data_IF_722877557159
#
_entry.id   IF_722877557159
#
_cell.length_a   1.000
_cell.length_b   1.000
_cell.length_c   1.000
_cell.angle_alpha   90.00
_cell.angle_beta   90.00
_cell.angle_gamma   90.00
#
_symmetry.space_group_name_H-M   'P 1'
#
loop_
_entity.id
_entity.type
_entity.pdbx_description
1 polymer ?
#
# COMPACT_ATOMS: atom_id res chain seq x y z
N UNK A 1 10.63 -28.51 -22.87
CA UNK A 1 10.24 -29.31 -21.40
C UNK A 1 11.12 -28.38 -20.15
N UNK A 2 10.41 -27.29 -20.08
CA UNK A 2 11.50 -26.90 -18.81
C UNK A 2 10.40 -25.92 -18.12
N UNK A 3 9.80 -26.08 -16.79
CA UNK A 3 9.00 -25.02 -16.01
C UNK A 3 8.18 -25.84 -15.37
N UNK A 4 8.34 -26.79 -14.43
CA UNK A 4 8.09 -27.41 -13.24
C UNK A 4 8.77 -27.98 -12.25
N UNK A 5 9.07 -27.02 -11.14
CA UNK A 5 9.44 -26.90 -9.77
C UNK A 5 10.14 -25.77 -9.86
N UNK A 6 9.15 -24.75 -8.98
CA UNK A 6 9.22 -23.57 -8.39
C UNK A 6 8.58 -23.32 -7.06
N UNK A 7 8.58 -24.13 -5.92
CA UNK A 7 8.01 -24.01 -4.48
C UNK A 7 8.69 -24.11 -3.40
N UNK A 8 9.40 -23.73 -2.56
CA UNK A 8 8.97 -22.64 -1.84
C UNK A 8 9.64 -21.39 -1.81
N UNK A 9 9.38 -21.07 -2.25
CA UNK A 9 9.66 -19.18 -2.25
C UNK A 9 8.84 -17.76 -2.13
N UNK A 10 7.39 -18.06 -1.91
CA UNK A 10 6.41 -16.91 -2.46
C UNK A 10 6.36 -16.21 -1.13
N UNK A 11 6.82 -16.25 0.23
CA UNK A 11 6.59 -15.21 1.24
C UNK A 11 7.93 -14.64 1.38
N UNK A 12 9.10 -14.39 0.55
CA UNK A 12 10.04 -13.42 0.62
C UNK A 12 10.06 -12.00 -0.22
N UNK A 13 9.06 -12.60 -1.32
CA UNK A 13 9.55 -11.78 -2.60
C UNK A 13 9.18 -10.50 -3.18
N UNK A 14 8.27 -10.20 -2.33
CA UNK A 14 7.74 -8.63 -3.06
C UNK A 14 8.40 -7.51 -2.89
N UNK A 15 9.43 -7.66 -1.88
CA UNK A 15 10.09 -6.27 -1.66
C UNK A 15 11.31 -6.85 -2.34
N UNK A 16 11.93 -8.15 -2.67
CA UNK A 16 13.11 -8.75 -3.37
C UNK A 16 12.95 -8.13 -5.09
N UNK A 17 11.43 -8.08 -5.17
CA UNK A 17 11.04 -8.47 -6.53
C UNK A 17 11.28 -6.39 -6.71
N UNK A 18 10.49 -5.68 -5.93
CA UNK A 18 11.14 -4.41 -6.11
C UNK A 18 12.40 -3.68 -6.16
N UNK A 19 13.32 -4.56 -4.96
CA UNK A 19 14.84 -4.29 -5.14
C UNK A 19 15.18 -4.69 -6.83
N UNK A 20 15.28 -5.79 -7.29
CA UNK A 20 15.77 -6.05 -8.72
C UNK A 20 15.14 -5.23 -9.36
N UNK A 21 13.73 -4.54 -9.84
CA UNK A 21 13.26 -3.76 -10.31
C UNK A 21 14.72 -2.33 -10.40
N UNK A 22 14.44 -1.69 -8.88
CA UNK A 22 15.39 -0.84 -8.79
C UNK A 22 16.78 -1.10 -8.90
N UNK A 23 17.50 -1.84 -9.12
CA UNK A 23 18.81 -2.88 -9.13
C UNK A 23 18.88 -2.60 -11.06
N UNK A 24 17.87 -2.59 -11.67
CA UNK A 24 18.15 -2.17 -13.42
C UNK A 24 18.43 -1.07 -13.74
N UNK A 25 18.04 -0.40 -13.25
CA UNK A 25 17.76 1.06 -13.32
C UNK A 25 18.70 1.99 -13.44
N UNK A 26 20.20 1.62 -12.07
CA UNK A 26 20.55 1.86 -11.41
C UNK A 26 22.25 1.37 -11.26
N UNK A 27 23.13 1.56 -12.44
CA UNK A 27 24.20 0.76 -12.69
C UNK A 27 25.48 0.94 -11.56
N UNK A 28 25.10 1.53 -10.55
CA UNK A 28 25.52 2.04 -9.68
C UNK A 28 25.75 2.06 -8.04
N UNK A 29 24.61 1.39 -8.26
CA UNK A 29 24.12 1.20 -6.59
C UNK A 29 24.50 -0.57 -6.14
N UNK A 30 25.01 -1.38 -6.89
CA UNK A 30 24.92 -2.47 -6.32
C UNK A 30 25.15 -3.41 -5.32
N UNK A 31 26.69 -3.01 -4.75
CA UNK A 31 27.00 -3.57 -3.54
C UNK A 31 26.89 -2.92 -2.42
N UNK A 32 26.26 -1.97 -2.78
CA UNK A 32 26.36 -1.18 -1.09
C UNK A 32 24.85 -0.95 -0.73
N UNK A 33 23.82 -1.85 -1.51
CA UNK A 33 22.55 -1.37 -0.69
C UNK A 33 21.92 -3.17 -0.21
N UNK A 34 22.93 -4.80 -0.67
CA UNK A 34 23.03 -5.44 -0.72
C UNK A 34 23.55 -5.80 0.92
N UNK A 35 24.83 -5.27 1.10
CA UNK A 35 25.53 -5.68 2.18
C UNK A 35 25.42 -5.40 3.36
N UNK A 36 24.05 -3.94 3.51
CA UNK A 36 23.16 -3.82 4.54
C UNK A 36 22.52 -4.60 5.13
N UNK A 37 21.29 -5.78 3.72
CA UNK A 37 20.68 -6.46 4.18
C UNK A 37 20.83 -7.74 4.70
N UNK A 38 22.58 -7.94 4.40
CA UNK A 38 23.04 -9.31 4.56
C UNK A 38 22.65 -10.19 3.94
N UNK A 39 22.22 -10.31 2.77
CA UNK A 39 21.74 -11.38 1.72
C UNK A 39 22.69 -10.85 0.37
N UNK A 40 23.01 -12.31 0.24
CA UNK A 40 23.80 -12.86 -0.76
C UNK A 40 23.43 -12.04 -2.58
N UNK A 41 24.52 -11.25 -3.22
CA UNK A 41 24.38 -11.32 -4.39
C UNK A 41 23.85 -12.22 -5.58
N UNK A 42 22.84 -11.83 -6.25
CA UNK A 42 21.91 -12.91 -7.09
C UNK A 42 22.72 -13.37 -7.91
N UNK A 43 23.92 -13.13 -8.73
CA UNK A 43 24.56 -13.50 -9.62
C UNK A 43 25.28 -14.55 -8.24
N UNK A 44 26.32 -14.21 -7.36
CA UNK A 44 26.79 -15.56 -6.39
C UNK A 44 25.92 -16.07 -6.20
N UNK A 45 24.25 -16.39 -6.07
CA UNK A 45 23.96 -17.18 -5.56
C UNK A 45 23.05 -18.25 -6.63
N UNK A 46 23.26 -17.42 -7.94
CA UNK A 46 23.27 -18.57 -9.23
C UNK A 46 24.65 -18.92 -9.73
N UNK A 47 25.78 -18.41 -9.28
CA UNK A 47 27.29 -19.20 -9.44
C UNK A 47 27.04 -20.27 -8.17
N UNK A 48 26.92 -19.89 -7.05
CA UNK A 48 27.08 -21.38 -6.13
C UNK A 48 26.09 -22.11 -6.39
N UNK A 49 24.14 -22.15 -6.70
CA UNK A 49 24.00 -23.49 -7.11
C UNK A 49 24.57 -24.03 -8.62
N UNK A 50 24.74 -23.32 -9.66
CA UNK A 50 25.44 -23.68 -10.82
C UNK A 50 26.90 -24.55 -10.57
N UNK A 51 27.59 -23.97 -9.45
CA UNK A 51 28.85 -24.69 -9.18
C UNK A 51 28.51 -26.10 -8.19
N UNK A 52 27.76 -25.80 -7.45
CA UNK A 52 27.11 -26.87 -6.88
C UNK A 52 26.71 -28.09 -7.37
N UNK A 53 25.83 -28.10 -8.87
CA UNK A 53 25.21 -28.59 -9.51
C UNK A 53 26.31 -29.51 -10.48
N UNK A 54 27.58 -28.56 -10.78
CA UNK A 54 28.42 -29.50 -11.84
C UNK A 54 29.77 -30.18 -10.70
N UNK A 55 29.69 -29.87 -9.48
CA UNK A 55 30.50 -30.34 -8.74
C UNK A 55 30.25 -31.62 -8.06
N UNK A 56 28.08 -31.67 -8.34
CA UNK A 56 27.91 -33.14 -7.73
C UNK A 56 27.91 -34.11 -9.17
N UNK A 57 28.13 -33.37 -10.18
CA UNK A 57 28.36 -34.41 -11.76
C UNK A 57 29.74 -34.82 -11.95
N UNK A 58 30.85 -34.54 -10.75
CA UNK A 58 31.90 -34.58 -11.04
C UNK A 58 32.91 -33.74 -12.24
N UNK A 59 32.08 -32.33 -13.13
CA UNK A 59 32.61 -31.61 -13.40
C UNK A 59 33.21 -30.91 -13.13
N UNK A 60 34.58 -30.96 -12.24
CA UNK A 60 35.42 -29.90 -12.15
C UNK A 60 36.19 -28.69 -12.57
N UNK A 61 36.49 -28.90 -13.72
CA UNK A 61 36.45 -27.92 -14.91
C UNK A 61 35.96 -26.11 -14.54
N UNK A 62 34.15 -26.84 -14.85
CA UNK A 62 33.49 -26.18 -14.57
C UNK A 62 32.72 -25.48 -13.21
N UNK A 63 33.38 -25.91 -12.44
CA UNK A 63 33.63 -25.41 -11.14
C UNK A 63 34.75 -25.01 -10.68
N UNK A 64 35.48 -24.94 -11.38
CA UNK A 64 36.47 -24.19 -11.14
C UNK A 64 36.78 -22.51 -11.99
N UNK A 65 35.87 -22.94 -13.51
CA UNK A 65 35.51 -21.54 -14.22
C UNK A 65 34.35 -20.36 -13.38
N UNK A 66 33.56 -20.98 -12.20
CA UNK A 66 32.36 -20.43 -12.02
C UNK A 66 33.01 -20.09 -10.57
N UNK A 67 34.37 -20.65 -9.92
CA UNK A 67 34.25 -19.96 -8.52
C UNK A 67 36.23 -19.66 -8.25
N UNK A 68 36.54 -19.06 -9.96
CA UNK A 68 38.22 -18.81 -9.98
C UNK A 68 39.43 -19.75 -9.41
N UNK A 69 39.09 -20.59 -8.18
CA UNK A 69 39.96 -21.35 -7.59
C UNK A 69 39.70 -23.03 -7.38
N UNK A 70 40.47 -23.75 -7.25
CA UNK A 70 40.38 -24.78 -7.33
C UNK A 70 38.99 -25.83 -5.82
N UNK A 71 38.68 -26.29 -6.39
CA UNK A 71 37.54 -26.50 -5.21
C UNK A 71 37.11 -28.30 -4.89
N UNK A 72 37.61 -28.72 -3.48
CA UNK A 72 37.77 -29.88 -2.64
C UNK A 72 36.74 -30.35 -2.05
N UNK A 73 35.57 -29.44 -1.83
CA UNK A 73 34.60 -29.34 -1.27
C UNK A 73 33.42 -28.64 -1.63
N UNK A 74 31.92 -28.69 -1.01
CA UNK A 74 31.01 -27.78 -1.58
C UNK A 74 31.28 -26.77 -0.84
N UNK A 75 31.91 -26.49 0.78
CA UNK A 75 31.87 -25.24 1.20
C UNK A 75 33.16 -24.48 0.91
N UNK A 76 34.45 -24.80 0.19
CA UNK A 76 34.88 -24.19 -0.71
C UNK A 76 34.74 -23.13 -2.09
N UNK A 77 33.40 -23.81 -2.53
CA UNK A 77 32.47 -23.11 -3.38
C UNK A 77 32.30 -21.67 -3.03
N UNK A 78 31.19 -22.26 -1.21
CA UNK A 78 31.05 -20.85 -0.61
C UNK A 78 32.58 -20.03 -0.31
N UNK A 79 33.04 -20.38 0.03
CA UNK A 79 33.85 -19.46 0.61
C UNK A 79 34.78 -18.69 -0.71
N UNK A 80 35.34 -19.52 -1.43
CA UNK A 80 35.89 -18.58 -3.13
C UNK A 80 35.04 -17.60 -3.44
N UNK A 81 33.51 -18.13 -3.30
CA UNK A 81 32.50 -16.44 -3.61
C UNK A 81 32.35 -16.01 -2.74
N UNK A 82 32.44 -15.66 -1.60
CA UNK A 82 32.78 -15.03 -0.44
C UNK A 82 34.31 -14.06 -0.84
N UNK A 83 35.19 -15.00 -0.95
CA UNK A 83 36.47 -14.33 -0.82
C UNK A 83 36.64 -13.23 -2.42
N UNK A 84 35.66 -13.84 -3.58
CA UNK A 84 35.68 -13.19 -4.49
C UNK A 84 34.89 -11.23 -3.99
N UNK A 85 33.76 -11.88 -3.31
CA UNK A 85 32.78 -11.04 -2.95
C UNK A 85 33.27 -9.92 -2.37
N UNK A 86 34.07 -10.41 -1.31
CA UNK A 86 35.05 -9.32 -0.01
C UNK A 86 36.21 -8.52 -0.95
N UNK A 87 36.88 -9.17 -1.96
CA UNK A 87 37.43 -8.57 -2.81
C UNK A 87 37.33 -7.21 -3.69
N UNK A 88 36.10 -7.78 -4.47
CA UNK A 88 34.95 -6.62 -4.90
C UNK A 88 34.86 -5.65 -3.92
N UNK A 89 34.49 -6.18 -2.98
CA UNK A 89 33.64 -4.56 -2.06
C UNK A 89 35.02 -3.94 -1.59
N UNK A 90 36.21 -4.57 -1.46
CA UNK A 90 36.91 -3.72 -0.96
C UNK A 90 37.70 -2.75 -2.10
N UNK A 91 37.41 -3.40 -3.21
CA UNK A 91 38.14 -2.06 -3.95
C UNK A 91 36.80 -1.47 -4.59
N UNK A 92 35.64 -1.51 -4.54
CA UNK A 92 34.11 -1.04 -5.10
C UNK A 92 34.21 0.58 -5.06
N UNK A 93 34.40 1.62 -5.99
CA UNK A 93 34.09 2.56 -5.56
C UNK A 93 32.75 3.22 -5.19
N UNK A 94 31.79 2.34 -4.73
CA UNK A 94 30.38 2.27 -4.93
C UNK A 94 30.19 1.88 -2.95
N UNK A 95 29.22 2.46 -2.42
CA UNK A 95 28.72 2.22 -1.37
C UNK A 95 30.00 2.18 -0.02
N UNK A 96 30.82 3.19 -0.19
CA UNK A 96 31.96 3.42 0.85
C UNK A 96 31.33 3.65 2.27
N UNK A 97 30.34 4.42 2.18
CA UNK A 97 29.62 4.77 3.53
C UNK A 97 29.18 3.48 3.91
N UNK A 98 28.73 2.70 3.61
CA UNK A 98 28.24 1.22 3.76
C UNK A 98 29.74 0.62 4.42
N UNK A 99 30.40 0.59 3.38
CA UNK A 99 32.21 -0.27 3.56
C UNK A 99 32.64 -0.07 4.41
N UNK A 100 32.38 1.37 5.74
CA UNK A 100 33.06 2.05 6.93
C UNK A 100 31.75 1.18 7.76
N UNK A 101 31.06 1.05 7.75
CA UNK A 101 29.84 0.55 8.70
C UNK A 101 29.80 -1.42 8.91
N UNK A 102 30.23 -1.92 7.23
CA UNK A 102 30.66 -3.54 7.28
C UNK A 102 31.83 -3.38 6.32
N UNK A 103 32.96 -3.86 6.37
CA UNK A 103 34.15 -4.21 6.05
C UNK A 103 34.27 -5.42 5.89
N UNK A 104 33.59 -6.45 6.63
CA UNK A 104 33.88 -7.46 6.22
C UNK A 104 32.35 -8.17 6.15
N UNK A 105 32.17 -8.61 4.28
CA UNK A 105 30.73 -9.11 4.15
C UNK A 105 30.71 -10.83 5.20
N UNK A 106 31.47 -11.38 5.70
CA UNK A 106 31.37 -12.51 6.03
C UNK A 106 31.02 -12.38 7.77
N UNK A 107 31.58 -11.11 8.60
CA UNK A 107 30.95 -11.14 9.48
C UNK A 107 29.49 -10.57 9.57
N UNK A 108 29.07 -9.39 8.50
CA UNK A 108 27.46 -9.03 8.00
C UNK A 108 27.04 -10.23 7.94
N UNK A 109 27.47 -11.28 7.42
CA UNK A 109 26.27 -12.72 6.60
C UNK A 109 26.05 -13.08 8.05
N UNK A 110 26.71 -13.08 9.27
CA UNK A 110 26.92 -14.06 10.60
C UNK A 110 25.76 -13.25 11.40
N UNK A 111 25.79 -11.84 11.68
CA UNK A 111 24.85 -11.00 11.78
C UNK A 111 23.25 -11.27 11.13
N UNK A 112 23.00 -12.38 11.59
CA UNK A 112 21.47 -13.08 11.02
C UNK A 112 20.49 -11.78 12.09
N UNK A 113 21.19 -11.63 13.67
CA UNK A 113 19.78 -10.21 14.44
C UNK A 113 19.57 -9.04 13.93
N UNK A 114 20.64 -8.68 12.45
CA UNK A 114 20.60 -7.62 12.30
C UNK A 114 20.11 -7.25 11.10
N UNK A 115 18.57 -6.93 11.35
CA UNK A 115 17.71 -6.39 10.01
C UNK A 115 17.04 -5.12 10.25
N UNK A 116 17.66 -3.81 9.75
CA UNK A 116 17.91 -2.47 9.52
C UNK A 116 16.43 -2.15 8.65
N UNK A 117 15.68 -1.07 9.45
CA UNK A 117 14.41 -0.74 8.32
C UNK A 117 14.95 0.04 7.43
N UNK A 118 13.90 0.27 6.54
CA UNK A 118 14.18 1.27 5.61
C UNK A 118 15.15 2.37 5.73
N UNK A 119 14.51 3.48 6.77
CA UNK A 119 15.42 4.55 6.76
C UNK A 119 16.81 4.29 7.04
N UNK A 120 17.24 3.32 8.07
CA UNK A 120 18.70 3.15 8.87
C UNK A 120 19.28 2.80 7.25
N UNK A 121 18.78 2.08 6.40
CA UNK A 121 19.34 1.24 5.07
C UNK A 121 19.13 2.72 4.13
N UNK A 122 18.81 3.78 3.88
CA UNK A 122 18.81 4.69 2.88
C UNK A 122 19.97 5.92 3.59
N UNK A 123 19.98 5.98 5.00
CA UNK A 123 21.32 6.43 5.22
C UNK A 123 22.38 5.69 5.61
N UNK A 124 22.78 4.37 5.83
CA UNK A 124 23.80 3.84 5.39
C UNK A 124 24.50 3.96 4.12
N UNK A 125 23.48 3.58 3.19
CA UNK A 125 23.90 3.67 1.89
C UNK A 125 24.23 4.98 1.06
N UNK A 126 23.47 6.08 1.60
CA UNK A 126 23.79 7.36 1.68
C UNK A 126 22.74 7.63 0.29
N UNK A 127 21.64 7.24 -0.10
CA UNK A 127 20.73 7.45 -0.81
C UNK A 127 19.49 8.21 -0.69
N UNK A 128 19.77 8.77 0.39
CA UNK A 128 18.50 10.07 0.93
C UNK A 128 19.29 11.34 0.22
N UNK A 129 18.33 11.82 -0.08
CA UNK A 129 18.03 13.70 -0.26
C UNK A 129 17.40 14.17 0.50
N UNK A 130 17.50 14.17 1.93
CA UNK A 130 17.41 14.53 3.11
C UNK A 130 17.50 16.45 3.40
N UNK A 131 16.53 17.01 3.75
CA UNK A 131 16.64 18.64 3.47
C UNK A 131 18.11 18.96 3.76
N UNK A 132 18.70 19.49 2.72
CA UNK A 132 20.05 20.41 2.61
C UNK A 132 20.18 21.71 3.95
N UNK A 133 18.67 21.62 4.45
CA UNK A 133 18.31 23.09 5.27
C UNK A 133 18.57 23.74 6.14
N UNK A 134 19.62 22.57 6.90
CA UNK A 134 20.02 22.89 8.50
C UNK A 134 21.55 22.99 8.33
N UNK A 135 22.12 22.61 7.50
CA UNK A 135 23.61 22.37 7.76
C UNK A 135 24.66 23.64 7.30
N UNK A 136 24.35 24.65 6.32
CA UNK A 136 24.50 25.53 5.87
C UNK A 136 25.56 27.20 6.31
N UNK A 137 25.21 27.16 8.02
CA UNK A 137 25.73 27.98 8.37
C UNK A 137 27.36 27.94 9.64
N UNK A 138 27.28 27.06 9.61
CA UNK A 138 28.90 26.70 10.98
C UNK A 138 29.73 25.89 9.81
N UNK A 139 29.67 25.31 8.54
CA UNK A 139 30.57 24.90 8.23
C UNK A 139 31.63 25.38 7.44
N UNK A 140 32.39 26.56 7.77
CA UNK A 140 32.71 27.77 7.80
C UNK A 140 34.74 28.04 8.57
N UNK A 141 34.41 27.42 9.44
CA UNK A 141 35.37 28.13 10.95
C UNK A 141 36.13 26.77 11.57
N UNK A 142 36.06 25.38 11.64
CA UNK A 142 36.47 24.89 12.75
C UNK A 142 37.31 23.00 11.65
N UNK A 143 38.31 23.10 11.09
CA UNK A 143 39.39 22.64 10.49
C UNK A 143 39.39 21.16 12.00
N UNK A 144 38.57 20.56 12.19
CA UNK A 144 38.42 18.91 12.88
C UNK A 144 38.45 17.76 12.47
N UNK A 145 39.17 16.76 12.60
CA UNK A 145 39.45 15.78 11.63
C UNK A 145 38.48 14.79 11.72
N UNK A 146 38.56 14.37 10.33
CA UNK A 146 36.78 13.22 10.05
C UNK A 146 36.98 12.13 10.30
N UNK A 147 37.90 11.97 11.40
CA UNK A 147 37.63 10.50 12.79
C UNK A 147 36.62 10.39 13.43
N UNK A 148 36.01 11.51 14.05
CA UNK A 148 35.31 11.74 14.99
C UNK A 148 33.54 11.78 15.04
N UNK A 149 33.66 10.88 13.35
CA UNK A 149 32.15 11.51 13.08
C UNK A 149 31.29 10.39 12.93
N UNK A 150 32.06 8.98 13.11
CA UNK A 150 31.11 8.13 13.21
C UNK A 150 31.00 7.39 14.33
N UNK A 151 30.82 8.18 15.32
CA UNK A 151 30.00 7.86 16.46
C UNK A 151 28.48 6.99 16.45
N UNK A 152 27.84 7.43 15.46
CA UNK A 152 26.30 7.77 15.36
C UNK A 152 25.84 6.34 15.05
N UNK A 153 26.55 5.08 14.47
CA UNK A 153 26.24 4.11 13.96
C UNK A 153 26.51 3.06 15.32
N UNK A 154 27.62 3.04 15.86
CA UNK A 154 28.01 1.97 17.44
C UNK A 154 27.04 2.94 18.45
N UNK A 155 25.87 3.88 18.26
CA UNK A 155 25.24 3.95 18.84
C UNK A 155 23.69 3.59 18.29
N UNK A 156 23.57 3.09 17.72
CA UNK A 156 22.25 1.98 17.60
C UNK A 156 22.61 0.62 18.15
N UNK A 157 23.21 -0.25 19.07
CA UNK A 157 23.76 -0.68 19.86
C UNK A 157 23.30 -0.40 21.39
N UNK A 158 23.50 0.36 21.88
CA UNK A 158 23.45 0.40 23.37
C UNK A 158 22.21 0.06 24.07
N UNK A 159 21.08 0.24 22.98
CA UNK A 159 19.87 -0.20 23.96
C UNK A 159 19.07 -1.10 22.78
N UNK A 160 17.80 -1.88 23.51
CA UNK A 160 17.13 -2.64 23.07
C UNK A 160 15.80 -2.35 23.10
N UNK A 161 14.81 -2.44 22.16
CA UNK A 161 13.45 -2.28 22.09
C UNK A 161 12.44 -3.81 22.37
N UNK A 162 11.94 -4.46 22.97
CA UNK A 162 10.66 -5.41 23.09
C UNK A 162 9.70 -4.95 23.14
N UNK A 163 8.93 -5.43 22.36
CA UNK A 163 9.23 -6.18 21.08
C UNK A 163 9.97 -5.58 19.89
N UNK A 164 11.20 -5.37 19.10
CA UNK A 164 11.65 -5.02 17.82
C UNK A 164 10.67 -4.81 16.75
N UNK A 165 11.02 -3.64 16.17
CA UNK A 165 10.27 -3.20 15.01
C UNK A 165 9.17 -2.18 15.35
N UNK A 166 8.09 -2.81 14.34
CA UNK A 166 7.12 -2.19 14.44
C UNK A 166 5.51 -2.60 15.61
N UNK A 167 5.27 -1.87 15.91
CA UNK A 167 4.42 -2.67 17.24
C UNK A 167 2.65 -2.10 16.82
N UNK A 168 1.81 -3.52 16.91
CA UNK A 168 0.40 -3.20 16.48
C UNK A 168 -0.33 -3.90 17.34
N UNK A 169 -1.24 -3.38 17.58
CA UNK A 169 -2.05 -3.42 19.02
C UNK A 169 -3.47 -3.54 18.85
N UNK A 170 -4.14 -4.43 18.92
CA UNK A 170 -5.78 -4.63 18.78
C UNK A 170 -6.19 -3.33 19.79
N UNK A 171 -7.18 -2.69 19.33
CA UNK A 171 -7.63 -1.96 21.08
C UNK A 171 -8.57 -2.44 21.50
N UNK A 172 -8.31 -1.98 22.75
CA UNK A 172 -8.50 -2.48 24.06
C UNK A 172 -7.38 -3.38 24.55
N UNK A 173 -6.58 -4.42 24.12
CA UNK A 173 -5.31 -4.34 24.60
C UNK A 173 -3.71 -3.76 25.41
N UNK A 174 -3.60 -4.24 26.39
CA UNK A 174 -2.70 -3.44 26.77
C UNK A 174 -1.31 -3.37 25.79
N UNK A 175 -0.94 -1.97 26.01
CA UNK A 175 0.80 -1.38 25.47
C UNK A 175 1.51 -1.70 26.25
N UNK A 176 2.50 -2.58 25.82
CA UNK A 176 3.89 -3.19 27.10
C UNK A 176 5.06 -2.86 25.79
N UNK A 177 6.25 -1.88 26.21
CA UNK A 177 7.72 -1.67 25.05
C UNK A 177 8.43 -2.00 26.64
N UNK A 178 9.60 -2.96 26.63
CA UNK A 178 10.61 -2.75 27.00
C UNK A 178 11.70 -2.33 26.52
N UNK A 179 12.56 -1.05 27.35
CA UNK A 179 13.81 -0.75 27.05
C UNK A 179 14.80 -1.00 27.37
N UNK A 180 15.76 -2.14 27.40
CA UNK A 180 16.93 -2.35 27.51
C UNK A 180 18.33 -2.38 27.40
N UNK A 181 19.06 -1.83 28.59
CA UNK A 181 20.48 -1.18 28.64
C UNK A 181 21.22 -2.42 28.19
N UNK A 182 22.12 -2.80 27.19
CA UNK A 182 23.17 -3.55 26.92
C UNK A 182 24.26 -2.85 27.00
N UNK A 183 24.74 -3.43 28.88
CA UNK A 183 26.06 -2.56 29.30
C UNK A 183 27.46 -3.24 28.39
N UNK A 184 27.40 -4.69 27.99
CA UNK A 184 28.38 -4.67 26.84
C UNK A 184 28.96 -3.60 25.75
N UNK A 185 28.71 -2.30 26.07
CA UNK A 185 28.96 -1.30 25.44
C UNK A 185 29.77 -0.06 26.20
N UNK A 186 30.67 0.21 25.68
CA UNK A 186 31.30 1.33 26.54
C UNK A 186 30.68 2.55 27.40
N UNK A 187 29.64 3.53 26.11
CA UNK A 187 28.01 4.51 26.46
C UNK A 187 27.50 3.59 27.45
N UNK A 188 27.73 2.74 27.69
CA UNK A 188 26.18 2.06 28.75
C UNK A 188 26.96 1.19 29.70
N UNK A 189 28.22 0.88 29.77
CA UNK A 189 28.69 0.47 31.24
C UNK A 189 28.85 0.73 32.15
N UNK A 190 28.31 1.96 32.39
CA UNK A 190 28.54 2.80 33.65
C UNK A 190 26.94 3.74 33.90
N UNK A 191 26.07 3.44 33.31
CA UNK A 191 24.65 3.51 33.23
C UNK A 191 23.15 2.51 33.42
N UNK A 192 22.45 3.45 34.06
CA UNK A 192 21.18 2.49 34.50
C UNK A 192 20.35 2.52 34.12
N UNK A 193 19.10 1.93 34.40
CA UNK A 193 17.68 2.03 33.74
C UNK A 193 16.94 3.45 34.41
N UNK A 194 17.63 4.00 35.38
CA UNK A 194 17.54 5.71 35.80
C UNK A 194 17.57 6.47 34.33
N UNK A 195 18.44 6.51 33.74
CA UNK A 195 19.40 7.02 32.96
C UNK A 195 18.42 7.00 31.37
N UNK A 196 17.47 6.05 31.49
CA UNK A 196 16.85 5.70 30.50
C UNK A 196 15.34 6.81 30.17
N UNK A 197 15.00 7.29 29.42
CA UNK A 197 13.75 8.23 29.02
C UNK A 197 13.03 7.55 28.22
N UNK A 198 11.52 7.51 28.01
CA UNK A 198 10.85 6.90 26.85
C UNK A 198 9.56 8.69 26.37
N UNK A 199 10.11 8.46 24.96
CA UNK A 199 9.52 9.84 24.34
C UNK A 199 8.03 9.50 23.21
N UNK A 200 6.99 9.92 23.56
CA UNK A 200 6.20 9.83 22.47
C UNK A 200 5.49 11.07 21.74
N UNK A 201 5.95 10.65 20.35
CA UNK A 201 6.20 11.62 19.33
C UNK A 201 6.86 13.45 19.88
N UNK A 202 8.06 12.96 20.35
CA UNK A 202 8.68 13.95 21.15
C UNK A 202 8.73 14.57 22.38
N UNK A 203 7.77 14.12 23.01
CA UNK A 203 7.07 14.93 24.25
C UNK A 203 7.32 13.19 25.22
N UNK A 204 7.89 13.87 26.37
CA UNK A 204 8.55 13.20 27.61
C UNK A 204 6.88 12.08 27.99
N UNK A 205 6.90 10.84 28.21
CA UNK A 205 5.98 9.96 28.50
C UNK A 205 5.96 9.98 30.34
N UNK A 206 4.89 10.71 30.68
CA UNK A 206 5.02 10.48 32.24
C UNK A 206 5.43 9.21 33.38
N UNK A 207 5.90 9.27 34.18
CA UNK A 207 6.45 8.21 35.18
C UNK A 207 5.34 7.48 35.49
N UNK A 208 4.20 8.06 35.78
CA UNK A 208 3.06 7.04 35.89
C UNK A 208 2.64 5.72 34.73
N UNK A 209 3.32 6.02 33.75
CA UNK A 209 2.88 4.68 32.65
C UNK A 209 4.53 4.07 32.24
N UNK A 210 5.74 4.21 33.41
CA UNK A 210 7.27 3.82 33.16
C UNK A 210 7.18 2.84 34.78
N UNK A 211 7.60 2.25 34.88
CA UNK A 211 8.15 1.14 34.95
C UNK A 211 9.48 0.34 35.87
N UNK A 212 10.56 0.58 36.09
CA UNK A 212 12.14 -0.07 36.82
C UNK A 212 11.55 -1.26 36.44
N UNK A 213 11.84 -2.37 35.98
CA UNK A 213 12.16 -3.52 35.83
C UNK A 213 13.16 -4.45 37.44
N UNK A 214 14.65 -3.75 36.53
CA UNK A 214 15.93 -3.74 37.14
C UNK A 214 16.55 -2.79 36.82
N UNK A 215 18.24 -3.06 36.97
CA UNK A 215 19.09 -2.25 37.02
C UNK A 215 19.75 -1.27 35.28
N UNK A 216 18.83 -2.48 34.64
CA UNK A 216 19.05 -2.26 33.19
C UNK A 216 17.69 -1.89 32.09
N UNK A 217 17.02 -1.93 32.94
CA UNK A 217 14.91 -2.31 32.28
C UNK A 217 14.30 -1.45 32.44
N UNK A 218 13.61 -0.58 31.69
CA UNK A 218 12.68 0.52 31.93
C UNK A 218 11.10 -0.31 31.15
N UNK A 219 10.35 -0.43 31.55
CA UNK A 219 8.92 -1.04 30.92
C UNK A 219 7.85 -0.02 30.86
N UNK A 220 7.75 0.26 29.71
CA UNK A 220 6.62 1.34 29.65
C UNK A 220 5.31 0.46 29.56
N UNK A 221 4.32 0.78 29.96
CA UNK A 221 2.93 -0.27 30.28
C UNK A 221 2.14 0.46 30.64
N UNK A 222 0.64 0.68 29.64
CA UNK A 222 -0.71 1.61 29.12
C UNK A 222 -1.86 0.60 29.12
N UNK A 223 -2.35 0.24 29.61
CA UNK A 223 -3.42 -0.64 30.11
C UNK A 223 -4.46 -0.64 28.77
N UNK A 224 -4.62 0.24 28.27
CA UNK A 224 -5.62 0.93 27.54
C UNK A 224 -5.36 1.97 26.59
N UNK A 225 -4.27 2.19 25.63
CA UNK A 225 -4.19 2.68 24.97
C UNK A 225 -5.02 3.17 23.72
N UNK A 226 -4.99 4.45 23.36
CA UNK A 226 -6.41 5.32 22.84
C UNK A 226 -5.70 4.55 21.03
N UNK A 227 -7.09 4.91 20.40
CA UNK A 227 -6.71 4.64 18.86
C UNK A 227 -5.57 5.65 18.40
N UNK A 228 -4.62 4.63 18.10
CA UNK A 228 -3.56 6.15 17.54
C UNK A 228 -2.13 5.97 17.17
N UNK A 229 -1.53 6.21 15.73
CA UNK A 229 -0.07 5.99 15.03
C UNK A 229 0.79 7.05 16.06
N UNK A 230 1.67 6.34 16.81
CA UNK A 230 2.73 7.32 17.45
C UNK A 230 4.04 6.80 17.64
N UNK A 231 5.04 7.33 17.28
CA UNK A 231 6.77 7.27 17.24
C UNK A 231 6.89 7.00 18.97
N UNK A 232 7.33 6.10 19.63
CA UNK A 232 7.54 6.00 20.79
C UNK A 232 9.34 5.79 20.42
N UNK A 233 9.99 6.96 21.41
CA UNK A 233 11.46 6.60 21.48
C UNK A 233 12.44 6.02 22.58
N UNK A 234 13.07 5.58 22.58
CA UNK A 234 13.62 5.11 23.74
C UNK A 234 15.30 5.71 23.69
N UNK A 235 15.61 6.69 24.75
CA UNK A 235 16.78 7.17 24.28
C UNK A 235 17.44 7.26 25.84
N UNK A 236 18.96 7.48 26.21
CA UNK A 236 20.22 7.49 27.20
C UNK A 236 19.84 9.04 27.45
N UNK A 237 19.55 9.33 28.34
CA UNK A 237 20.11 10.80 29.05
C UNK A 237 21.11 10.80 29.39
N UNK A 238 22.13 11.60 28.43
CA UNK A 238 23.32 12.38 29.16
C UNK A 238 23.55 13.35 29.97
N UNK A 239 24.06 12.91 31.03
CA UNK A 239 24.20 13.83 32.12
C UNK A 239 24.80 15.45 31.43
N UNK A 240 24.13 16.81 32.12
CA UNK A 240 24.49 17.70 31.70
C UNK A 240 25.87 17.92 31.74
N UNK A 241 26.95 17.61 32.21
CA UNK A 241 28.04 17.83 32.68
C UNK A 241 28.85 17.14 31.60
N UNK A 242 28.35 15.81 30.77
CA UNK A 242 29.33 15.52 29.60
C UNK A 242 28.66 16.16 28.13
N UNK A 243 28.15 16.80 28.41
CA UNK A 243 27.68 17.73 27.13
C UNK A 243 28.98 18.59 26.64
N UNK A 244 29.45 17.96 25.76
CA UNK A 244 30.13 18.85 25.14
C UNK A 244 29.31 20.17 23.75
N UNK A 245 29.98 21.25 23.11
CA UNK A 245 29.28 21.91 22.57
C UNK A 245 28.72 20.95 21.41
N UNK A 246 27.68 21.36 20.86
CA UNK A 246 27.39 20.68 19.59
C UNK A 246 26.67 19.31 19.75
N UNK A 247 26.12 18.56 20.70
CA UNK A 247 26.26 17.33 20.71
C UNK A 247 24.79 17.30 21.40
N UNK A 248 23.76 16.50 21.41
CA UNK A 248 22.19 16.37 21.93
C UNK A 248 21.94 15.75 23.23
N UNK A 249 21.81 16.50 23.87
CA UNK A 249 21.26 15.50 25.17
C UNK A 249 21.06 14.25 25.26
N UNK A 250 20.74 13.91 23.99
CA UNK A 250 19.91 12.39 24.02
C UNK A 250 19.98 11.64 23.06
N UNK A 251 20.85 10.81 23.71
CA UNK A 251 20.96 9.53 22.19
C UNK A 251 19.82 8.99 21.78
N UNK A 252 19.33 9.15 20.94
CA UNK A 252 17.87 7.99 20.50
C UNK A 252 18.73 6.24 19.80
N UNK A 253 18.33 5.71 20.80
CA UNK A 253 18.93 3.91 20.26
C UNK A 253 17.82 3.45 20.24
N UNK A 254 16.87 3.61 20.43
CA UNK A 254 15.73 2.97 19.27
C UNK A 254 14.20 3.73 19.45
N UNK A 255 13.76 2.96 18.19
CA UNK A 255 12.66 3.23 17.90
C UNK A 255 11.46 2.69 17.20
N UNK A 256 10.60 3.23 17.55
CA UNK A 256 9.24 1.84 17.35
C UNK A 256 8.06 2.55 16.86
N UNK A 257 7.31 2.43 15.94
CA UNK A 257 5.92 2.87 15.31
C UNK A 257 5.06 1.98 16.40
N UNK A 258 3.88 2.71 16.48
CA UNK A 258 2.87 2.16 17.46
C UNK A 258 2.04 1.99 16.70
N UNK A 259 1.16 1.09 16.47
CA UNK A 259 -0.01 1.69 15.75
C UNK A 259 -1.86 1.01 16.64
N UNK A 260 -2.38 1.42 16.95
CA UNK A 260 -3.37 1.51 18.39
C UNK A 260 -4.66 1.28 17.14
N UNK A 261 -5.15 -0.10 16.74
CA UNK A 261 -6.52 0.16 15.59
C UNK A 261 -7.33 -1.33 16.14
N UNK A 262 -7.97 -1.25 15.14
CA UNK A 262 -8.91 -1.98 15.16
C UNK A 262 -9.18 -3.02 14.18
N UNK A 263 -9.99 -5.01 14.41
CA UNK A 263 -10.05 -5.71 13.24
C UNK A 263 -10.91 -4.92 11.75
N UNK A 264 -10.64 -5.45 11.10
CA UNK A 264 -11.60 -4.48 9.56
C UNK A 264 -13.21 -4.35 9.78
N UNK A 265 -13.32 -3.01 9.72
CA UNK A 265 -14.98 -2.93 10.00
C UNK A 265 -15.72 -2.64 8.45
N UNK A 266 -16.67 -2.62 8.46
CA UNK A 266 -18.00 -2.65 7.55
C UNK A 266 -17.53 -0.86 7.26
N UNK A 267 -17.77 -1.04 5.77
CA UNK A 267 -17.14 -0.24 4.72
C UNK A 267 -18.15 0.95 5.00
N UNK A 268 -18.14 1.91 4.73
CA UNK A 268 -19.33 3.30 4.31
C UNK A 268 -19.71 3.68 2.97
N UNK A 269 -20.97 3.93 2.69
CA UNK A 269 -20.99 4.75 1.91
C UNK A 269 -21.11 3.40 0.24
N UNK A 270 -21.43 2.01 0.40
CA UNK A 270 -21.05 0.99 -0.70
C UNK A 270 -22.04 1.52 -1.46
N UNK A 271 -21.91 1.71 -2.47
CA UNK A 271 -23.12 2.51 -3.77
C UNK A 271 -22.11 1.70 -5.00
N UNK A 272 -23.44 1.33 -5.72
CA UNK A 272 -22.98 0.57 -7.07
C UNK A 272 -23.65 1.53 -8.31
N UNK A 273 -23.69 2.07 -9.13
CA UNK A 273 -23.97 3.02 -10.36
C UNK A 273 -23.64 2.04 -11.55
N UNK A 274 -24.46 1.70 -12.40
CA UNK A 274 -24.54 0.99 -13.52
C UNK A 274 -24.69 2.00 -14.72
N UNK A 275 -24.01 2.50 -15.80
CA UNK A 275 -24.14 3.45 -16.22
C UNK A 275 -24.84 3.15 -18.15
N UNK A 276 -25.71 3.31 -18.43
CA UNK A 276 -26.39 2.94 -19.63
C UNK A 276 -26.61 1.30 -19.80
N UNK A 277 -26.52 0.63 -18.30
CA UNK A 277 -26.29 -0.87 -18.36
C UNK A 277 -25.35 -1.27 -19.54
N UNK A 278 -24.24 -0.60 -19.29
CA UNK A 278 -23.34 -1.18 -20.00
C UNK A 278 -22.16 -1.12 -19.57
N UNK A 279 -22.03 -0.61 -17.79
CA UNK A 279 -20.74 -0.51 -17.14
C UNK A 279 -21.38 -0.85 -15.99
N UNK A 280 -20.65 -0.93 -14.74
CA UNK A 280 -20.91 -1.36 -13.21
C UNK A 280 -19.65 -0.52 -13.05
N UNK A 281 -20.03 0.12 -12.07
CA UNK A 281 -18.97 0.39 -11.11
C UNK A 281 -19.55 0.64 -9.44
N UNK A 282 -18.33 0.33 -8.70
CA UNK A 282 -19.28 -0.11 -7.44
C UNK A 282 -17.67 0.80 -6.50
N UNK A 283 -18.27 1.58 -5.63
CA UNK A 283 -17.26 1.89 -4.73
C UNK A 283 -17.39 2.46 -3.18
N UNK A 284 -16.73 2.85 -2.82
CA UNK A 284 -16.86 2.68 -0.87
C UNK A 284 -15.93 3.60 -0.13
N UNK A 285 -16.52 4.10 1.08
CA UNK A 285 -15.38 4.62 1.64
C UNK A 285 -14.88 3.85 3.29
N UNK A 286 -13.61 3.18 3.25
CA UNK A 286 -12.60 2.77 4.49
C UNK A 286 -13.25 3.75 5.41
N UNK A 287 -13.82 2.67 6.84
CA UNK A 287 -13.51 3.48 7.95
C UNK A 287 -12.23 3.74 8.70
N UNK A 288 -12.15 5.09 9.58
CA UNK A 288 -10.69 5.30 9.84
C UNK A 288 -10.57 4.25 10.87
N UNK A 289 -9.25 4.19 10.21
CA UNK A 289 -7.95 2.74 11.18
C UNK A 289 -6.99 3.43 11.18
N UNK A 290 -5.75 3.22 12.29
CA UNK A 290 -4.43 3.59 12.25
C UNK A 290 -3.81 2.14 11.62
N UNK A 291 -4.67 0.89 11.46
CA UNK A 291 -3.94 0.19 11.01
C UNK A 291 -3.59 -0.04 9.56
N UNK A 292 -3.67 0.01 8.51
CA UNK A 292 -3.38 -0.41 7.58
C UNK A 292 -4.16 -1.43 6.84
N UNK A 293 -5.61 -1.48 6.63
CA UNK A 293 -6.75 -2.45 5.76
C UNK A 293 -7.24 -2.49 4.78
N UNK A 294 -6.94 -3.92 3.80
CA UNK A 294 -7.42 -3.80 2.47
C UNK A 294 -8.51 -4.15 2.47
N UNK A 295 -9.05 -4.02 1.54
CA UNK A 295 -11.10 -4.69 1.37
C UNK A 295 -10.90 -5.04 -0.26
N UNK A 296 -11.26 -6.75 -0.40
CA UNK A 296 -11.19 -7.30 -0.85
C UNK A 296 -13.05 -7.16 -1.62
N UNK A 297 -13.36 -7.02 -3.20
CA UNK A 297 -14.48 -7.21 -3.51
C UNK A 297 -14.94 -8.34 -3.98
N UNK A 298 -15.57 -9.46 -4.18
CA UNK A 298 -16.25 -10.32 -4.33
C UNK A 298 -17.77 -10.87 -4.54
N UNK A 299 -18.42 -10.76 -5.66
CA UNK A 299 -19.61 -11.21 -5.76
C UNK A 299 -20.48 -12.61 -6.29
N UNK A 300 -21.86 -13.14 -6.20
CA UNK A 300 -22.07 -14.29 -6.84
C UNK A 300 -23.62 -13.53 -6.95
N UNK A 301 -24.12 -14.79 -8.21
CA UNK A 301 -25.69 -14.50 -8.40
C UNK A 301 -26.52 -15.34 -7.70
N UNK A 302 -27.76 -14.88 -7.98
CA UNK A 302 -28.63 -15.69 -7.19
C UNK A 302 -28.89 -17.52 -7.52
N UNK A 303 -28.93 -18.12 -7.50
CA UNK A 303 -29.45 -19.40 -7.94
C UNK A 303 -28.49 -20.81 -7.97
N UNK A 304 -29.06 -21.72 -7.76
CA UNK A 304 -28.04 -22.64 -7.04
C UNK A 304 -26.79 -23.30 -7.86
N UNK A 305 -26.30 -22.95 -8.97
CA UNK A 305 -25.36 -22.56 -9.83
C UNK A 305 -24.28 -21.82 -9.66
N UNK A 306 -24.88 -19.98 -9.67
CA UNK A 306 -24.45 -19.06 -9.31
C UNK A 306 -24.63 -18.67 -8.26
N UNK A 307 -24.77 -19.14 -7.05
CA UNK A 307 -24.25 -19.20 -5.78
C UNK A 307 -22.92 -19.84 -5.31
N UNK A 308 -22.91 -20.52 -5.76
CA UNK A 308 -21.31 -21.36 -5.85
C UNK A 308 -20.08 -20.82 -6.50
N UNK A 309 -20.55 -19.96 -7.66
CA UNK A 309 -19.44 -19.23 -8.30
C UNK A 309 -19.48 -17.96 -7.80
N UNK A 310 -17.88 -17.27 -7.42
CA UNK A 310 -17.56 -16.26 -6.94
C UNK A 310 -16.49 -15.23 -7.84
N UNK A 311 -16.78 -14.13 -7.88
CA UNK A 311 -16.29 -13.60 -8.97
C UNK A 311 -15.72 -12.48 -8.77
N UNK A 312 -14.45 -12.18 -9.11
CA UNK A 312 -13.77 -10.47 -8.02
C UNK A 312 -13.77 -9.69 -9.31
N UNK A 313 -13.27 -8.48 -8.29
CA UNK A 313 -12.81 -7.11 -9.12
C UNK A 313 -11.81 -7.63 -10.46
N UNK A 314 -12.27 -6.81 -11.56
CA UNK A 314 -10.94 -7.22 -12.81
C UNK A 314 -10.13 -7.07 -12.41
N UNK A 315 -9.48 -5.70 -11.40
CA UNK A 315 -8.40 -5.22 -11.18
C UNK A 315 -8.08 -5.35 -9.62
N UNK A 316 -6.78 -5.02 -9.41
CA UNK A 316 -6.26 -4.34 -7.53
C UNK A 316 -7.18 -3.12 -7.34
N UNK A 317 -7.81 -2.62 -8.10
CA UNK A 317 -8.26 -1.32 -7.73
C UNK A 317 -9.31 -1.02 -6.54
N UNK A 318 -9.59 -2.74 -6.25
CA UNK A 318 -10.39 -2.84 -4.94
C UNK A 318 -9.58 -2.23 -3.67
N UNK A 319 -8.59 -2.82 -3.82
CA UNK A 319 -7.25 -2.82 -2.80
C UNK A 319 -6.51 -1.36 -2.31
N UNK A 320 -6.16 -0.76 -3.88
CA UNK A 320 -5.84 0.33 -4.20
C UNK A 320 -6.51 1.37 -3.64
N UNK A 321 -7.43 1.46 -4.24
CA UNK A 321 -8.90 2.89 -4.68
C UNK A 321 -9.66 2.70 -4.20
N UNK A 322 -10.18 1.68 -3.48
CA UNK A 322 -11.78 1.30 -2.80
C UNK A 322 -12.65 1.52 -4.14
N UNK A 323 -12.59 1.06 -5.15
CA UNK A 323 -13.78 0.84 -6.15
C UNK A 323 -13.53 -0.23 -7.33
N UNK A 324 -14.60 -0.85 -7.93
CA UNK A 324 -14.24 -1.53 -9.02
C UNK A 324 -15.18 -1.27 -10.03
N UNK A 325 -14.50 -2.22 -11.33
CA UNK A 325 -15.27 -1.45 -12.85
C UNK A 325 -15.68 -2.90 -13.39
N UNK A 326 -16.56 -2.68 -13.87
CA UNK A 326 -16.97 -4.29 -15.07
C UNK A 326 -17.25 -3.75 -16.29
N UNK A 327 -17.28 -4.18 -17.52
CA UNK A 327 -17.56 -3.34 -18.44
C UNK A 327 -17.42 -4.99 -19.37
N UNK A 328 -18.20 -4.81 -20.96
CA UNK A 328 -17.77 -5.69 -21.54
C UNK A 328 -16.27 -6.63 -21.86
N UNK A 329 -15.52 -5.70 -21.82
CA UNK A 329 -14.12 -5.85 -21.99
C UNK A 329 -13.13 -6.00 -21.23
N UNK A 330 -13.79 -6.40 -19.99
CA UNK A 330 -12.96 -6.95 -18.43
C UNK A 330 -13.31 -7.92 -18.14
N UNK A 331 -12.44 -9.07 -17.67
CA UNK A 331 -12.84 -10.51 -17.03
C UNK A 331 -12.26 -10.50 -15.56
N UNK A 332 -13.92 -10.53 -14.73
CA UNK A 332 -14.86 -11.12 -15.37
C UNK A 332 -15.47 -10.24 -15.90
N UNK A 333 -16.35 -10.04 -17.12
CA UNK A 333 -16.94 -9.12 -17.58
C UNK A 333 -18.42 -8.44 -17.31
N UNK A 334 -19.07 -7.77 -16.82
CA UNK A 334 -20.23 -7.13 -16.46
C UNK A 334 -21.48 -8.16 -16.95
N UNK A 335 -22.49 -8.48 -16.03
CA UNK A 335 -23.23 -9.60 -16.34
C UNK A 335 -24.91 -8.95 -16.70
N UNK A 336 -25.61 -8.30 -17.23
CA UNK A 336 -26.41 -7.97 -17.40
C UNK A 336 -28.01 -7.97 -16.85
N UNK A 337 -27.55 -9.86 -17.29
CA UNK A 337 -29.25 -10.12 -17.25
C UNK A 337 -30.03 -10.49 -15.78
N UNK A 338 -28.71 -10.32 -14.45
CA UNK A 338 -29.27 -10.56 -13.07
C UNK A 338 -30.22 -9.12 -12.09
N UNK A 339 -31.06 -9.23 -12.02
CA UNK A 339 -31.07 -8.35 -11.13
C UNK A 339 -30.73 -8.00 -9.65
N UNK A 340 -30.34 -9.13 -9.25
CA UNK A 340 -29.56 -9.16 -7.75
C UNK A 340 -27.84 -9.57 -7.75
N UNK A 341 -27.21 -8.76 -7.37
CA UNK A 341 -25.94 -9.04 -7.13
C UNK A 341 -26.06 -9.59 -5.43
N UNK A 342 -25.38 -10.20 -5.03
CA UNK A 342 -24.54 -10.51 -3.75
C UNK A 342 -23.38 -10.55 -3.72
N UNK A 343 -23.12 -9.31 -3.02
CA UNK A 343 -21.33 -8.54 -2.87
C UNK A 343 -21.00 -9.20 -1.66
N UNK A 344 -19.84 -9.45 -1.05
CA UNK A 344 -18.74 -10.29 -0.57
C UNK A 344 -18.46 -9.08 -0.02
N UNK A 345 -17.45 -8.38 0.49
CA UNK A 345 -16.57 -7.27 0.83
C UNK A 345 -15.71 -7.97 1.82
N UNK A 346 -14.09 -8.42 1.55
CA UNK A 346 -13.22 -8.93 2.94
C UNK A 346 -12.50 -8.03 3.00
N UNK A 347 -12.37 -7.59 4.56
CA UNK A 347 -11.27 -6.86 4.95
C UNK A 347 -10.21 -7.65 4.96
N UNK A 348 -8.96 -7.51 5.29
CA UNK A 348 -7.67 -8.18 5.82
C UNK A 348 -7.05 -6.80 6.36
N UNK A 349 -6.59 -7.63 7.70
CA UNK A 349 -5.42 -6.71 8.39
C UNK A 349 -4.79 -7.74 9.46
N UNK A 350 -3.52 -7.08 10.01
CA UNK A 350 -2.82 -8.32 11.10
C UNK A 350 -3.72 -9.06 12.10
N UNK A 351 -4.83 -8.46 12.42
CA UNK A 351 -5.56 -9.10 12.87
C UNK A 351 -6.86 -10.34 12.72
N UNK A 352 -7.43 -9.86 12.06
CA UNK A 352 -7.68 -11.09 10.70
C UNK A 352 -8.60 -10.26 9.58
N UNK A 353 -9.27 -11.18 9.45
CA UNK A 353 -10.21 -11.09 8.09
C UNK A 353 -11.69 -11.41 9.03
N UNK A 354 -12.27 -10.32 7.97
CA UNK A 354 -14.16 -9.68 8.34
C UNK A 354 -14.62 -9.46 7.11
N UNK A 355 -15.69 -10.22 6.70
CA UNK A 355 -16.20 -10.44 5.28
C UNK A 355 -17.99 -9.92 5.79
N UNK A 356 -18.35 -8.83 5.03
CA UNK A 356 -19.85 -7.90 4.90
C UNK A 356 -20.32 -8.56 3.65
N UNK A 357 -21.20 -8.82 4.20
CA UNK A 357 -22.13 -9.29 2.58
C UNK A 357 -23.41 -8.36 2.62
N UNK A 358 -23.73 -7.70 1.34
CA UNK A 358 -24.57 -6.77 0.70
C UNK A 358 -25.08 -7.24 -0.56
N UNK A 359 -26.39 -6.77 -0.28
CA UNK A 359 -27.53 -7.61 -1.39
C UNK A 359 -27.52 -6.59 -2.26
N UNK A 360 -27.47 -6.18 -3.28
CA UNK A 360 -27.55 -5.13 -4.51
C UNK A 360 -29.02 -5.29 -5.11
N UNK A 361 -29.83 -4.77 -5.47
CA UNK A 361 -30.53 -4.44 -6.60
C UNK A 361 -30.07 -3.80 -7.86
N UNK A 362 -30.24 -4.42 -9.01
CA UNK A 362 -28.72 -4.15 -10.26
C UNK A 362 -29.96 -2.91 -10.87
N UNK A 363 -30.99 -3.67 -11.43
CA UNK A 363 -31.58 -2.59 -12.03
C UNK A 363 -32.35 -1.51 -11.25
N UNK A 364 -32.81 -1.16 -10.40
CA UNK A 364 -33.21 0.14 -9.74
C UNK A 364 -31.49 1.03 -9.51
N UNK A 365 -30.75 0.77 -10.10
CA UNK A 365 -29.12 1.36 -10.13
C UNK A 365 -28.74 1.84 -11.08
N UNK A 366 -29.37 1.76 -12.15
CA UNK A 366 -29.03 1.70 -13.97
C UNK A 366 -29.35 3.15 -14.47
N UNK A 367 -28.89 3.75 -14.44
CA UNK A 367 -29.12 5.29 -14.85
C UNK A 367 -28.58 5.11 -16.22
N UNK A 368 -29.91 5.28 -17.30
CA UNK A 368 -29.80 5.40 -18.70
C UNK A 368 -29.30 6.37 -19.12
N UNK A 369 -28.58 5.83 -20.42
CA UNK A 369 -28.10 7.45 -20.95
C UNK A 369 -29.31 8.48 -21.68
N UNK A 370 -28.86 9.68 -21.82
CA UNK A 370 -30.08 10.38 -22.29
C UNK A 370 -30.60 10.15 -23.70
N UNK A 371 -31.71 10.42 -24.07
CA UNK A 371 -32.02 10.25 -25.71
C UNK A 371 -31.66 10.53 -26.97
N UNK A 372 -31.36 10.29 -27.60
CA UNK A 372 -30.44 11.12 -29.01
C UNK A 372 -31.93 10.94 -30.22
N UNK A 373 -31.32 11.76 -31.45
CA UNK A 373 -31.78 12.23 -32.12
C UNK A 373 -33.21 12.63 -32.15
N UNK A 374 -33.23 13.35 -31.14
CA UNK A 374 -34.61 14.75 -31.13
C UNK A 374 -35.17 15.15 -32.05
N UNK A 375 -36.31 14.82 -33.13
CA UNK A 375 -36.15 15.92 -34.29
C UNK A 375 -38.26 16.03 -33.90
N UNK A 376 -38.23 17.71 -34.42
CA UNK A 376 -39.56 17.65 -34.44
C UNK A 376 -40.27 17.12 -36.02
N UNK A 377 -40.79 16.21 -36.23
CA UNK A 377 -41.62 15.43 -37.00
C UNK A 377 -42.94 16.29 -37.57
N UNK A 378 -43.91 16.89 -36.69
CA UNK A 378 -44.56 17.14 -37.53
C UNK A 378 -45.31 18.67 -36.70
N UNK A 379 -45.77 19.72 -37.00
CA UNK A 379 -46.61 20.80 -35.99
C UNK A 379 -47.78 21.27 -37.04
N UNK A 380 -49.03 21.40 -36.08
CA UNK A 380 -49.82 22.13 -36.26
C UNK A 380 -50.06 23.04 -35.52
N UNK A 381 -50.93 23.75 -35.92
CA UNK A 381 -51.70 25.20 -34.67
C UNK A 381 -51.20 24.95 -33.46
N UNK A 382 -51.78 23.91 -32.96
CA UNK A 382 -51.97 23.70 -31.40
C UNK A 382 -51.16 21.71 -31.13
N UNK A 383 -50.36 21.70 -32.39
CA UNK A 383 -49.48 20.08 -31.40
C UNK A 383 -48.52 19.97 -32.23
N UNK A 384 -47.47 19.72 -31.55
CA UNK A 384 -46.10 19.39 -32.00
C UNK A 384 -46.10 17.93 -32.00
N UNK A 385 -45.20 16.98 -32.44
CA UNK A 385 -45.02 15.91 -33.06
C UNK A 385 -43.43 15.60 -32.77
N UNK A 386 -42.98 14.52 -32.04
CA UNK A 386 -41.64 14.43 -31.59
C UNK A 386 -41.45 12.96 -31.78
N UNK A 387 -40.33 12.73 -31.98
CA UNK A 387 -39.71 11.89 -32.45
C UNK A 387 -38.22 11.59 -32.02
N UNK A 388 -37.45 10.50 -30.92
CA UNK A 388 -36.28 10.53 -30.60
C UNK A 388 -36.35 9.12 -30.39
N UNK A 389 -34.65 8.76 -30.40
CA UNK A 389 -34.15 7.61 -29.99
C UNK A 389 -33.70 6.81 -28.84
N UNK A 390 -33.50 5.87 -28.05
CA UNK A 390 -33.18 5.33 -27.40
C UNK A 390 -31.94 4.81 -27.29
N UNK A 391 -30.60 4.57 -26.63
CA UNK A 391 -29.66 4.68 -26.70
C UNK A 391 -29.75 2.53 -26.74
N UNK A 392 -28.99 2.06 -27.87
CA UNK A 392 -29.14 0.76 -28.12
C UNK A 392 -29.12 -0.19 -27.00
N UNK A 393 -28.35 -0.17 -26.02
CA UNK A 393 -27.69 -0.74 -24.59
C UNK A 393 -29.31 -1.06 -24.23
N UNK A 394 -30.34 -0.15 -24.05
CA UNK A 394 -31.54 -0.09 -23.10
C UNK A 394 -32.47 -0.55 -23.71
N UNK A 395 -32.32 -1.10 -25.66
CA UNK A 395 -33.99 -1.36 -26.04
C UNK A 395 -34.41 -2.68 -25.12
N UNK A 396 -33.27 -3.61 -24.42
CA UNK A 396 -33.89 -5.25 -24.22
C UNK A 396 -33.66 -4.86 -22.57
N UNK A 397 -33.47 -3.90 -22.33
CA UNK A 397 -33.48 -3.82 -20.54
C UNK A 397 -34.37 -4.06 -20.02
N UNK A 398 -34.90 -5.17 -18.94
CA UNK A 398 -36.29 -5.82 -18.70
C UNK A 398 -36.87 -4.91 -17.85
N UNK A 399 -36.67 -4.36 -17.04
CA UNK A 399 -37.65 -3.29 -16.36
C UNK A 399 -38.52 -2.41 -16.81
N UNK A 400 -37.82 -2.13 -18.42
CA UNK A 400 -38.23 -1.23 -19.56
C UNK A 400 -38.07 0.41 -18.84
N UNK A 401 -38.12 1.48 -19.49
CA UNK A 401 -37.96 3.15 -19.37
C UNK A 401 -38.55 3.80 -19.24
N UNK A 402 -38.82 4.56 -18.17
CA UNK A 402 -40.06 5.67 -17.82
C UNK A 402 -39.25 7.01 -18.93
N UNK A 403 -40.11 7.64 -19.50
CA UNK A 403 -39.69 8.78 -19.98
C UNK A 403 -40.18 10.00 -19.87
N UNK A 404 -39.67 11.51 -19.22
CA UNK A 404 -40.07 12.89 -18.98
C UNK A 404 -40.09 13.25 -20.24
N UNK A 405 -41.03 14.09 -20.58
CA UNK A 405 -40.80 15.37 -21.90
C UNK A 405 -41.10 16.29 -20.71
N UNK A 406 -40.50 17.67 -21.05
CA UNK A 406 -40.23 18.65 -20.08
C UNK A 406 -40.41 19.80 -21.03
N UNK A 407 -41.30 20.83 -20.91
CA UNK A 407 -40.93 22.12 -22.50
C UNK A 407 -41.30 23.54 -21.11
N UNK A 408 -41.03 24.35 -22.43
CA UNK A 408 -40.31 25.76 -21.93
C UNK A 408 -41.05 26.58 -22.79
N UNK A 409 -41.86 26.80 -23.23
CA UNK A 409 -42.33 28.83 -23.98
C UNK A 409 -40.89 29.73 -23.75
N UNK A 410 -40.29 30.06 -24.50
CA UNK A 410 -39.27 31.10 -24.68
C UNK A 410 -39.75 32.19 -24.26
N UNK A 411 -41.05 32.66 -24.13
CA UNK A 411 -41.82 33.71 -23.67
C UNK A 411 -42.20 33.79 -22.18
N UNK A 412 -41.78 32.60 -21.83
CA UNK A 412 -42.94 32.27 -20.30
C UNK A 412 -41.21 33.03 -19.77
N UNK A 413 -40.90 34.20 -19.07
CA UNK A 413 -40.39 34.44 -17.81
C UNK A 413 -39.90 33.95 -16.47
N UNK A 414 -40.29 33.09 -16.43
CA UNK A 414 -39.95 32.67 -15.27
C UNK A 414 -39.52 31.26 -14.76
N UNK A 415 -38.63 30.67 -15.94
CA UNK A 415 -37.92 29.22 -15.66
C UNK A 415 -38.89 28.40 -15.22
N UNK A 416 -40.14 28.34 -15.34
CA UNK A 416 -40.80 26.88 -15.11
C UNK A 416 -41.05 26.55 -16.52
N UNK A 417 -40.48 25.20 -15.89
CA UNK A 417 -40.58 23.77 -17.12
C UNK A 417 -42.12 22.98 -16.37
N UNK A 418 -42.84 23.26 -17.69
CA UNK A 418 -44.10 22.51 -17.79
C UNK A 418 -43.92 20.87 -18.20
N UNK A 419 -44.45 19.69 -17.18
CA UNK A 419 -43.49 18.58 -17.80
C UNK A 419 -45.29 17.86 -17.96
N UNK A 420 -45.20 17.47 -19.98
CA UNK A 420 -45.89 16.16 -19.86
C UNK A 420 -45.57 15.23 -20.33
N UNK A 421 -46.45 14.66 -18.88
CA UNK A 421 -46.69 13.24 -18.65
C UNK A 421 -45.14 12.43 -19.24
N UNK A 422 -45.21 11.09 -17.90
CA UNK A 422 -44.61 9.92 -18.54
C UNK A 422 -44.97 8.78 -19.23
N UNK A 423 -43.93 8.35 -20.95
CA UNK A 423 -44.56 6.86 -21.63
C UNK A 423 -43.66 6.15 -21.00
N UNK A 424 -44.67 5.12 -21.13
CA UNK A 424 -44.31 3.72 -21.01
C UNK A 424 -44.21 3.13 -22.00
N UNK A 425 -43.24 2.16 -22.57
CA UNK A 425 -43.38 0.84 -23.30
C UNK A 425 -42.51 1.39 -24.44
N UNK A 426 -42.02 2.21 -25.13
CA UNK A 426 -40.98 2.73 -26.56
C UNK A 426 -39.65 2.02 -25.94
N UNK A 427 -39.53 1.60 -26.66
CA UNK A 427 -37.86 0.80 -26.37
C UNK A 427 -36.77 0.99 -27.62
N UNK A 428 -37.11 2.05 -28.43
CA UNK A 428 -36.46 1.88 -29.99
C UNK A 428 -36.51 3.67 -30.15
N UNK A 429 -38.21 3.50 -30.78
CA UNK A 429 -38.23 5.09 -32.16
C UNK A 429 -39.47 5.32 -30.95
N UNK A 430 -39.24 6.60 -29.94
CA UNK A 430 -40.62 6.57 -29.39
C UNK A 430 -40.89 7.94 -30.51
N UNK A 431 -42.54 8.20 -30.66
CA UNK A 431 -43.01 9.30 -31.24
C UNK A 431 -44.26 10.10 -30.25
N UNK A 432 -43.78 10.91 -29.79
CA UNK A 432 -45.10 11.93 -28.86
C UNK A 432 -45.62 12.84 -29.45
N UNK A 433 -46.88 12.78 -29.50
CA UNK A 433 -47.81 14.36 -29.87
C UNK A 433 -48.41 14.63 -28.86
N UNK A 434 -48.11 15.93 -28.64
CA UNK A 434 -48.30 16.78 -27.62
C UNK A 434 -49.39 18.18 -28.05
N UNK A 435 -50.69 17.70 -27.62
CA UNK A 435 -51.63 18.65 -28.05
C UNK A 435 -51.96 19.64 -26.80
N UNK A 436 -52.68 20.81 -27.47
CA UNK A 436 -53.06 22.21 -26.45
C UNK A 436 -51.95 22.89 -26.55
N UNK A 437 -51.00 22.91 -27.61
CA UNK A 437 -50.01 24.33 -27.55
C UNK A 437 -50.67 25.62 -28.08
N UNK A 438 -50.53 26.67 -27.16
CA UNK A 438 -50.95 28.10 -27.95
C UNK A 438 -50.02 28.06 -29.46
N UNK A 439 -51.38 28.86 -30.44
CA UNK A 439 -50.14 29.18 -31.66
C UNK A 439 -49.12 29.84 -31.12
N UNK A 440 -48.31 30.20 -31.92
CA UNK A 440 -46.69 31.03 -31.89
C UNK A 440 -45.89 30.79 -30.78
N UNK A 441 -45.88 30.06 -30.00
CA UNK A 441 -44.89 29.67 -29.16
C UNK A 441 -43.90 28.87 -29.86
N UNK A 442 -42.19 29.71 -29.94
CA UNK A 442 -41.02 28.90 -29.59
C UNK A 442 -40.97 27.94 -28.14
N UNK A 443 -40.45 27.15 -28.30
CA UNK A 443 -40.23 26.25 -26.87
C UNK A 443 -38.98 25.12 -26.69
N UNK A 444 -38.27 25.44 -26.00
CA UNK A 444 -37.28 24.88 -25.55
C UNK A 444 -37.87 23.07 -24.76
N UNK A 445 -37.36 21.95 -25.61
CA UNK A 445 -37.72 20.44 -24.80
C UNK A 445 -36.60 19.73 -24.49
N UNK A 446 -36.66 19.24 -23.60
CA UNK A 446 -35.74 18.07 -22.88
C UNK A 446 -36.64 16.92 -22.09
N UNK A 447 -36.02 15.51 -22.57
CA UNK A 447 -36.54 14.19 -22.48
C UNK A 447 -35.54 13.56 -21.37
N UNK A 448 -36.01 13.13 -20.28
CA UNK A 448 -35.21 12.39 -19.36
C UNK A 448 -35.68 11.04 -19.65
N UNK A 449 -34.77 9.96 -19.26
CA UNK A 449 -35.21 8.68 -19.09
C UNK A 449 -34.73 7.87 -17.76
N UNK A 450 -35.90 7.45 -17.04
CA UNK A 450 -35.17 7.00 -15.45
C UNK A 450 -35.54 5.58 -15.73
N UNK A 451 -35.17 4.98 -14.94
CA UNK A 451 -35.51 3.06 -14.78
C UNK A 451 -36.42 2.87 -14.07
N UNK A 452 -37.31 1.98 -14.27
CA UNK A 452 -38.13 1.45 -13.72
C UNK A 452 -38.25 0.78 -12.37
#
# INVERSE_FOLDING_TARGET
MWCSNLTPLATVNRVFLLLVIAMAECNTCGPGLITPGGVWPLDLVVRKRAAGYWFGEGKLDKVIELTTNGVSTKDDIRENLLREWQADWEESTTGRRTFQVFPDVQERLRMKHLQPSQIPVHYITGDADWPRQEVTREEKETGTPYKERYKPIVLMMALVTIPKGDIMIESGEPLEIFCVLNKSIDIAANRSARDLIFLRDNKVVPSEFLEIINETTVRLYVKQPPPSESMYYCKLQTPADEIKPGQSRDTAVCLNKVFVGTKPQEVKNFTCISQNWQNLTCSWEKPENFVKTKYKLRYRFPGRAGGRMQYGCPSNTDETSNYCFWNDSTDPHYRLPYAYYYYNLTGENQFGNTSFSHKFHHYGHVIPAPPTDLIVSGTTHNSVLLNWSIPYAMHTFPPGLIQRVVYQAEYDTNDIWLVSIYSTGCNRLCEYSYSELRAELIAYLEIEIESL
#
